data_IF_049512166287
#
_entry.id   IF_049512166287
#
_cell.length_a   1.000
_cell.length_b   1.000
_cell.length_c   1.000
_cell.angle_alpha   90.00
_cell.angle_beta   90.00
_cell.angle_gamma   90.00
#
_symmetry.space_group_name_H-M   'P 1'
#
loop_
_entity.id
_entity.type
_entity.pdbx_description
1 polymer ?
#
# COMPACT_ATOMS: atom_id res chain seq x y z
N UNK A 1 16.46 13.44 25.66
CA UNK A 1 15.08 13.60 26.72
C UNK A 1 13.80 13.42 25.21
N UNK A 2 13.21 12.55 25.27
CA UNK A 2 12.91 12.58 24.18
C UNK A 2 10.83 13.53 24.72
N UNK A 3 10.19 13.75 24.44
CA UNK A 3 9.19 14.63 25.04
C UNK A 3 8.30 14.08 24.73
N UNK A 4 7.19 14.04 25.12
CA UNK A 4 5.80 13.47 25.06
C UNK A 4 5.01 13.89 23.38
N UNK A 5 5.68 15.09 23.44
CA UNK A 5 5.28 15.44 22.01
C UNK A 5 5.46 14.84 20.43
N UNK A 6 6.94 14.53 20.65
CA UNK A 6 7.99 14.14 19.86
C UNK A 6 7.28 12.55 19.71
N UNK A 7 7.12 11.91 20.56
CA UNK A 7 6.19 10.25 20.14
C UNK A 7 4.88 10.70 19.52
N UNK A 8 4.50 11.38 19.81
CA UNK A 8 2.59 11.89 19.47
C UNK A 8 3.14 12.16 17.83
N UNK A 9 3.93 13.04 17.85
CA UNK A 9 4.53 13.59 16.26
C UNK A 9 4.67 11.84 15.28
N UNK A 10 5.82 11.41 15.66
CA UNK A 10 6.25 10.22 14.98
C UNK A 10 4.91 9.52 14.70
N UNK A 11 4.17 9.08 15.99
CA UNK A 11 3.25 8.06 15.39
C UNK A 11 2.27 8.47 14.47
N UNK A 12 1.89 9.99 14.27
CA UNK A 12 1.46 10.99 13.54
C UNK A 12 1.71 10.53 11.85
N UNK A 13 3.39 11.00 12.06
CA UNK A 13 4.05 10.52 10.46
C UNK A 13 4.32 8.96 9.90
N UNK A 14 4.17 7.87 11.12
CA UNK A 14 3.88 6.28 11.25
C UNK A 14 2.57 6.01 10.06
N UNK A 15 1.31 6.65 11.08
CA UNK A 15 0.35 6.88 10.53
C UNK A 15 -0.24 6.69 9.08
N UNK A 16 0.29 8.13 8.92
CA UNK A 16 0.53 9.27 7.11
C UNK A 16 1.01 8.12 6.38
N UNK A 17 2.31 7.60 6.71
CA UNK A 17 2.82 6.56 6.02
C UNK A 17 2.13 5.31 5.77
N UNK A 18 1.91 4.51 6.61
CA UNK A 18 1.48 3.35 6.59
C UNK A 18 0.03 3.72 5.24
N UNK A 19 -0.85 4.80 6.02
CA UNK A 19 -2.04 5.36 4.90
C UNK A 19 -1.96 5.22 3.69
N UNK A 20 -0.35 5.91 3.24
CA UNK A 20 -0.15 6.36 2.03
C UNK A 20 0.30 4.48 1.29
N UNK A 21 1.08 4.52 2.21
CA UNK A 21 1.32 2.95 1.24
C UNK A 21 0.41 2.20 1.10
N UNK A 22 -0.64 1.83 2.23
CA UNK A 22 -1.77 1.00 1.81
C UNK A 22 -2.68 0.97 0.94
N UNK A 23 -2.75 2.87 0.71
CA UNK A 23 -3.71 3.27 -0.46
C UNK A 23 -2.86 2.87 -1.62
N UNK A 24 -1.69 2.94 -1.49
CA UNK A 24 -0.97 2.77 -2.77
C UNK A 24 -1.00 0.98 -3.59
N UNK A 25 -0.86 0.22 -2.31
CA UNK A 25 -0.77 -1.10 -2.32
C UNK A 25 -2.30 -1.14 -3.07
N UNK A 26 -3.57 -0.67 -2.96
CA UNK A 26 -4.95 -0.75 -3.07
C UNK A 26 -4.31 -0.44 -4.57
N UNK A 27 -3.79 0.58 -5.07
CA UNK A 27 -3.93 0.91 -6.35
C UNK A 27 -3.51 0.02 -7.66
N UNK A 28 -2.23 -0.53 -6.96
CA UNK A 28 -1.33 -1.56 -7.28
C UNK A 28 -2.81 -2.91 -7.81
N UNK A 29 -3.47 -3.28 -6.84
CA UNK A 29 -4.63 -4.13 -6.69
C UNK A 29 -5.57 -3.62 -8.17
N UNK A 30 -5.59 -2.88 -7.61
CA UNK A 30 -7.02 -2.61 -8.73
C UNK A 30 -6.44 -2.51 -10.42
N UNK A 31 -5.33 -1.47 -10.59
CA UNK A 31 -4.96 -1.55 -11.84
C UNK A 31 -4.31 -3.31 -12.78
N UNK A 32 -4.15 -4.52 -11.79
CA UNK A 32 -3.96 -5.31 -11.86
C UNK A 32 -5.96 -5.92 -11.99
N UNK A 33 -6.95 -5.33 -11.69
CA UNK A 33 -7.82 -5.80 -11.60
C UNK A 33 -8.69 -6.87 -10.67
N UNK A 34 -7.87 -6.69 -9.62
CA UNK A 34 -8.24 -7.53 -8.19
C UNK A 34 -9.25 -7.38 -7.56
N UNK A 35 -10.07 -6.14 -7.90
CA UNK A 35 -11.26 -5.57 -7.22
C UNK A 35 -12.39 -6.66 -6.92
N UNK A 36 -12.23 -7.53 -7.70
CA UNK A 36 -13.90 -8.73 -7.39
C UNK A 36 -12.75 -9.38 -6.69
N UNK A 37 -11.87 -10.02 -6.76
CA UNK A 37 -11.26 -10.62 -5.16
C UNK A 37 -11.78 -10.30 -4.22
N UNK A 38 -11.70 -9.26 -3.99
CA UNK A 38 -11.58 -8.71 -2.58
C UNK A 38 -13.40 -8.31 -2.40
N UNK A 39 -14.28 -8.64 -2.99
CA UNK A 39 -15.78 -8.73 -2.79
C UNK A 39 -16.20 -7.54 -3.38
N UNK A 40 -15.87 -6.24 -4.40
CA UNK A 40 -16.09 -5.43 -4.70
C UNK A 40 -17.04 -5.97 -5.85
N UNK A 41 -18.35 -5.42 -5.67
CA UNK A 41 -19.59 -5.92 -6.54
C UNK A 41 -19.86 -4.77 -7.96
N UNK A 42 -19.33 -3.46 -7.91
CA UNK A 42 -19.48 -2.41 -8.48
C UNK A 42 -17.66 -2.13 -8.87
N UNK A 43 -17.12 -1.82 -9.90
CA UNK A 43 -15.61 -0.76 -9.98
C UNK A 43 -15.81 -0.19 -8.98
N UNK A 44 -14.64 0.54 -8.44
CA UNK A 44 -14.50 1.42 -7.30
C UNK A 44 -15.44 1.30 -6.21
N UNK A 45 -16.01 0.63 -6.19
CA UNK A 45 -16.69 0.44 -5.33
C UNK A 45 -15.93 -0.12 -3.40
N UNK A 46 -14.88 -0.57 -3.38
CA UNK A 46 -14.06 -0.43 -2.14
C UNK A 46 -13.25 0.59 -2.71
N UNK A 47 -13.01 1.72 -1.13
CA UNK A 47 -12.02 2.88 -1.54
C UNK A 47 -9.97 2.31 -1.66
N UNK A 48 -9.24 2.64 -1.94
CA UNK A 48 -7.83 2.28 -2.07
C UNK A 48 -7.49 2.04 -1.06
N UNK A 49 -7.66 2.60 -0.24
CA UNK A 49 -6.99 2.25 1.10
C UNK A 49 -7.52 0.96 1.58
N UNK A 50 -8.70 0.47 1.86
CA UNK A 50 -9.74 -0.52 2.56
C UNK A 50 -9.32 -1.78 1.48
N UNK A 51 -8.91 -1.55 -0.08
CA UNK A 51 -8.21 -2.53 -0.88
C UNK A 51 -6.78 -2.90 -0.43
N UNK A 52 -6.38 -2.04 -0.06
CA UNK A 52 -4.76 -2.39 0.23
C UNK A 52 -4.73 -3.17 2.29
N UNK A 53 -5.35 -2.53 2.90
CA UNK A 53 -5.71 -3.02 4.24
C UNK A 53 -6.36 -4.93 3.32
N UNK A 54 -6.86 -5.28 2.66
CA UNK A 54 -7.61 -6.27 2.45
C UNK A 54 -6.37 -7.34 1.36
N UNK A 55 -5.85 -6.44 0.64
CA UNK A 55 -4.68 -7.24 -0.20
C UNK A 55 -3.58 -7.23 1.01
N UNK A 56 -2.91 -6.52 2.11
CA UNK A 56 -2.14 -6.87 3.14
C UNK A 56 -2.51 -8.10 3.52
N UNK A 57 -3.45 -8.50 4.44
CA UNK A 57 -4.12 -9.56 5.00
C UNK A 57 -3.71 -11.08 4.10
N UNK A 58 -4.15 -10.30 3.03
CA UNK A 58 -3.88 -11.44 1.74
C UNK A 58 -2.45 -11.76 1.57
N UNK A 59 -1.76 -11.15 1.53
CA UNK A 59 -0.19 -11.49 1.24
C UNK A 59 0.42 -12.67 1.66
N UNK A 60 -0.03 -13.50 3.21
CA UNK A 60 1.06 -14.44 3.53
C UNK A 60 0.37 -15.99 2.50
N UNK A 61 -0.93 -15.79 2.34
CA UNK A 61 -1.35 -16.75 1.31
C UNK A 61 -2.11 -16.84 -0.05
N UNK A 62 -1.31 -15.83 -0.95
CA UNK A 62 -1.62 -15.01 -1.71
C UNK A 62 -0.54 -15.83 -2.88
N UNK A 63 -0.92 -16.59 -4.07
CA UNK A 63 -0.35 -17.73 -5.09
C UNK A 63 0.71 -16.43 -5.17
N UNK A 64 2.03 -16.97 -5.81
CA UNK A 64 3.08 -16.05 -6.14
C UNK A 64 3.05 -15.83 -6.93
N UNK A 65 2.60 -16.35 -8.15
CA UNK A 65 2.55 -15.57 -9.30
C UNK A 65 1.39 -14.02 -9.14
N UNK A 66 0.99 -13.96 -8.52
CA UNK A 66 -0.08 -12.96 -8.32
C UNK A 66 0.20 -12.11 -7.23
N UNK A 67 0.90 -12.53 -6.28
CA UNK A 67 1.64 -12.04 -5.10
C UNK A 67 2.93 -11.30 -6.08
N UNK A 68 3.64 -11.59 -6.83
CA UNK A 68 5.15 -11.34 -7.67
C UNK A 68 4.19 -10.01 -8.27
N UNK A 69 3.31 -10.12 -9.00
CA UNK A 69 2.76 -9.06 -9.87
C UNK A 69 1.99 -8.15 -9.21
N UNK A 70 1.50 -8.10 -8.09
CA UNK A 70 0.81 -6.96 -7.05
C UNK A 70 2.45 -6.31 -6.47
N UNK A 71 3.54 -7.50 -6.39
CA UNK A 71 4.08 -6.19 -5.21
C UNK A 71 5.15 -5.48 -6.46
N UNK A 72 5.67 -5.92 -8.18
CA UNK A 72 5.88 -5.43 -8.91
C UNK A 72 5.43 -4.19 -9.23
N UNK A 73 3.82 -3.94 -9.26
CA UNK A 73 3.27 -3.02 -9.65
C UNK A 73 3.35 -1.69 -8.44
N UNK A 74 3.45 -2.44 -7.24
CA UNK A 74 3.34 -1.54 -5.93
C UNK A 74 4.64 -0.87 -6.22
N UNK A 75 5.71 -1.99 -6.12
CA UNK A 75 7.21 -0.78 -6.51
C UNK A 75 7.59 -0.09 -7.53
N UNK A 76 6.30 -0.37 -8.77
CA UNK A 76 6.85 0.70 -9.87
C UNK A 76 6.06 1.70 -9.41
N UNK A 77 4.49 1.96 -8.51
CA UNK A 77 4.10 3.23 -8.13
C UNK A 77 4.39 4.04 -6.93
N UNK A 78 5.62 3.06 -6.27
CA UNK A 78 6.55 3.95 -5.16
C UNK A 78 7.60 5.13 -6.15
N UNK A 79 8.06 4.52 -6.81
CA UNK A 79 9.23 4.82 -7.39
C UNK A 79 8.44 5.90 -8.13
N UNK A 80 7.07 6.27 -9.00
CA UNK A 80 6.62 7.09 -9.50
C UNK A 80 6.14 8.13 -8.65
N UNK A 81 6.14 7.83 -7.12
CA UNK A 81 6.05 8.88 -6.43
C UNK A 81 7.18 9.95 -5.95
N UNK A 82 7.28 10.79 -5.98
CA UNK A 82 8.49 11.30 -5.54
C UNK A 82 9.15 12.04 -4.17
N UNK A 83 8.18 11.30 -3.18
CA UNK A 83 8.81 10.59 -1.78
C UNK A 83 10.18 9.63 -1.95
N UNK A 84 9.97 8.79 -3.34
CA UNK A 84 11.01 8.04 -3.25
C UNK A 84 11.96 7.93 -4.41
N UNK A 85 11.55 8.67 -5.18
CA UNK A 85 12.97 9.23 -5.92
C UNK A 85 13.49 10.02 -5.06
N UNK A 86 15.00 9.00 -4.89
CA UNK A 86 16.26 9.86 -4.29
C UNK A 86 16.81 9.59 -2.64
N UNK A 87 16.16 8.24 -2.33
CA UNK A 87 16.53 7.66 -1.07
C UNK A 87 17.25 6.55 -1.44
N UNK A 88 18.55 6.11 -1.35
CA UNK A 88 19.35 5.99 -1.49
C UNK A 88 19.32 4.06 -0.34
N UNK A 89 19.28 3.40 -1.23
CA UNK A 89 19.18 1.37 -0.48
C UNK A 89 18.11 1.02 -0.52
N UNK A 90 16.81 1.39 -1.51
CA UNK A 90 15.35 1.40 -1.50
C UNK A 90 15.67 0.59 -3.10
N UNK A 91 16.70 -0.82 -2.73
CA UNK A 91 17.04 -1.83 -3.87
C UNK A 91 17.47 -2.97 -3.72
#
# INVERSE_FOLDING_TARGET
>A
MITRTDRRDMLFLLAVLAHALLTLLGKAGQELGMERMLGATRPGGISLFRQGLLLWDLLPRMREDRLRALMTRFGELLHQHALFTGIPGLL
#
